data_IF_597485781021
#
_entry.id   IF_597485781021
#
_cell.length_a   1.000
_cell.length_b   1.000
_cell.length_c   1.000
_cell.angle_alpha   90.00
_cell.angle_beta   90.00
_cell.angle_gamma   90.00
#
_symmetry.space_group_name_H-M   'P 1'
#
loop_
_entity.id
_entity.type
_entity.pdbx_description
1 polymer ?
#
# COMPACT_ATOMS: atom_id res chain seq x y z
N UNK A 1 12.30 -9.50 27.26
CA UNK A 1 12.98 -9.08 25.76
C UNK A 1 12.30 -7.94 25.27
N UNK A 2 12.11 -6.61 25.08
CA UNK A 2 11.81 -5.15 24.45
C UNK A 2 10.80 -5.59 23.29
N UNK A 3 9.89 -5.10 23.87
CA UNK A 3 8.97 -5.49 21.85
C UNK A 3 9.15 -4.00 21.69
N UNK A 4 9.32 -4.20 20.00
CA UNK A 4 8.70 -2.86 19.71
C UNK A 4 7.44 -2.73 19.05
N UNK A 5 6.98 -1.17 18.90
CA UNK A 5 5.55 -1.38 18.56
C UNK A 5 5.71 -0.77 17.27
N UNK A 6 5.27 -0.78 16.28
CA UNK A 6 4.76 -0.20 15.09
C UNK A 6 3.19 0.78 15.32
N UNK A 7 4.05 1.95 14.89
CA UNK A 7 2.63 3.12 15.18
C UNK A 7 2.47 3.65 13.89
N UNK A 8 3.03 3.57 12.64
CA UNK A 8 2.37 3.95 11.91
C UNK A 8 3.14 2.99 10.07
N UNK A 9 3.12 2.64 9.58
CA UNK A 9 3.53 2.08 7.83
C UNK A 9 3.10 2.79 6.86
N UNK A 10 3.68 2.99 5.94
CA UNK A 10 3.34 3.64 4.25
C UNK A 10 3.46 2.18 3.16
N UNK A 11 2.90 1.71 2.38
CA UNK A 11 3.84 1.11 1.39
C UNK A 11 3.77 1.52 0.53
N UNK A 12 4.83 1.19 -0.27
CA UNK A 12 4.87 2.11 -1.95
C UNK A 12 4.69 0.92 -2.93
N UNK A 13 4.03 0.86 -3.52
CA UNK A 13 3.34 0.06 -4.66
C UNK A 13 3.14 0.66 -6.10
N UNK A 14 3.52 -0.74 -6.87
CA UNK A 14 2.94 0.25 -8.36
C UNK A 14 2.16 0.12 -9.00
N UNK A 15 1.69 0.98 -9.18
CA UNK A 15 0.06 1.08 -10.01
C UNK A 15 -0.52 -0.19 -11.36
N UNK A 16 -1.06 -0.95 -11.22
CA UNK A 16 -1.38 -1.73 -12.54
C UNK A 16 -1.75 -0.92 -13.62
N UNK A 17 -2.69 0.23 -13.39
CA UNK A 17 -3.46 0.92 -14.43
C UNK A 17 -2.05 2.03 -15.40
N UNK A 18 -1.60 2.54 -14.53
CA UNK A 18 -1.03 3.47 -14.72
C UNK A 18 0.80 3.49 -14.69
N UNK A 19 1.35 2.67 -14.10
CA UNK A 19 2.35 2.04 -14.35
C UNK A 19 3.40 2.92 -12.81
N UNK A 20 2.72 3.74 -12.65
CA UNK A 20 3.47 5.22 -11.54
C UNK A 20 3.58 4.30 -10.04
N UNK A 21 4.25 4.59 -9.12
CA UNK A 21 4.85 4.07 -8.28
C UNK A 21 3.56 5.25 -7.62
N UNK A 22 2.74 4.47 -6.28
CA UNK A 22 1.77 5.53 -5.38
C UNK A 22 2.41 5.06 -3.99
N UNK A 23 2.01 5.98 -2.95
CA UNK A 23 2.67 5.55 -1.54
C UNK A 23 0.67 5.68 -1.00
N UNK A 24 0.81 4.10 -0.34
CA UNK A 24 -0.44 3.86 0.17
C UNK A 24 -0.27 4.23 1.40
N UNK A 25 -0.89 5.01 1.88
CA UNK A 25 -0.84 5.20 4.15
C UNK A 25 -1.44 4.27 4.43
N UNK A 26 -1.09 4.10 5.68
CA UNK A 26 -2.16 2.71 6.65
C UNK A 26 -3.30 3.16 6.81
N UNK A 27 -3.94 4.67 6.80
CA UNK A 27 -5.53 5.20 6.95
C UNK A 27 -6.13 5.13 5.47
N UNK A 28 -4.92 4.91 4.63
CA UNK A 28 -6.46 4.43 2.92
C UNK A 28 -6.14 2.92 2.48
N UNK A 29 -5.56 2.45 3.83
CA UNK A 29 -5.95 0.57 2.73
C UNK A 29 -6.88 0.02 3.53
N UNK A 30 -8.27 0.05 3.00
CA UNK A 30 -9.28 -1.08 3.08
C UNK A 30 -9.26 -2.09 3.08
N UNK A 31 -9.33 -3.68 3.60
CA UNK A 31 -9.78 -4.69 2.97
C UNK A 31 -8.74 -4.95 1.28
N UNK A 32 -7.62 -4.83 1.88
CA UNK A 32 -6.29 -4.77 1.12
C UNK A 32 -6.47 -3.78 -0.52
N UNK A 33 -7.36 -2.97 -0.53
CA UNK A 33 -7.94 -1.87 -1.64
C UNK A 33 -7.07 -0.75 -1.35
N UNK A 34 -6.23 -0.12 -2.22
CA UNK A 34 -5.62 1.08 -2.48
C UNK A 34 -5.95 2.07 -3.67
N UNK A 35 -6.18 3.46 -3.39
CA UNK A 35 -6.23 3.97 -4.27
C UNK A 35 -5.19 4.86 -5.33
N UNK A 36 -4.71 4.62 -6.43
CA UNK A 36 -3.40 5.60 -7.43
C UNK A 36 -3.55 7.00 -7.03
N UNK A 37 -2.84 7.83 -6.38
CA UNK A 37 -2.38 9.05 -6.74
C UNK A 37 -2.36 9.82 -7.55
N UNK A 38 -2.17 9.34 -9.14
CA UNK A 38 -1.82 9.66 -10.55
C UNK A 38 -2.63 9.24 -11.19
N UNK A 39 -4.09 8.37 -11.05
CA UNK A 39 -5.10 8.37 -12.17
C UNK A 39 -6.00 7.86 -11.47
N UNK A 40 -6.04 7.76 -10.30
CA UNK A 40 -7.64 7.98 -9.55
C UNK A 40 -8.25 6.46 -9.70
N UNK A 41 -7.60 5.42 -10.10
CA UNK A 41 -8.21 3.87 -9.87
C UNK A 41 -7.66 3.55 -8.90
N UNK A 42 -8.87 2.37 -8.46
CA UNK A 42 -8.33 1.56 -7.26
C UNK A 42 -7.71 0.65 -7.74
N UNK A 43 -7.03 -0.53 -6.48
CA UNK A 43 -6.51 -1.53 -6.85
C UNK A 43 -5.84 -2.32 -5.94
N UNK A 44 -6.10 -3.62 -5.76
CA UNK A 44 -5.54 -4.66 -4.99
C UNK A 44 -4.57 -4.32 -4.33
N UNK A 45 -3.61 -4.22 -3.34
CA UNK A 45 -2.13 -4.84 -2.68
C UNK A 45 -2.40 -5.81 -1.95
N UNK A 46 -1.42 -6.60 -2.31
CA UNK A 46 -1.20 -7.85 -1.29
C UNK A 46 0.54 -7.92 -0.88
N UNK A 47 0.84 -8.28 0.16
CA UNK A 47 2.47 -8.62 0.66
C UNK A 47 2.88 -9.68 -0.39
N UNK A 48 3.44 -9.82 -1.17
CA UNK A 48 4.17 -10.80 -1.57
C UNK A 48 4.43 -11.55 -0.75
N UNK A 49 4.04 -13.27 -0.88
CA UNK A 49 4.32 -14.26 0.15
C UNK A 49 5.59 -14.73 -0.30
N UNK A 50 6.16 -14.52 -1.09
CA UNK A 50 7.68 -14.87 -1.60
C UNK A 50 9.01 -13.89 -1.64
N UNK A 51 8.80 -13.06 -0.35
CA UNK A 51 10.08 -12.05 0.08
C UNK A 51 9.66 -12.43 2.14
#
# INVERSE_FOLDING_TARGET
MKLGEITQFDVHAKCPHCENETTVYQSELKDEEADCQHCDESFQVKLDADY
#
